data_IF_536596241745
#
_entry.id   IF_536596241745
#
_cell.length_a   1.000
_cell.length_b   1.000
_cell.length_c   1.000
_cell.angle_alpha   90.00
_cell.angle_beta   90.00
_cell.angle_gamma   90.00
#
_symmetry.space_group_name_H-M   'P 1'
#
loop_
_entity.id
_entity.type
_entity.pdbx_description
1 polymer ?
#
# COMPACT_ATOMS: atom_id res chain seq x y z
N UNK A 1 -9.15 11.73 -23.27
CA UNK A 1 -8.73 11.44 -22.34
C UNK A 1 -9.17 9.99 -21.79
N UNK A 2 -8.21 9.35 -21.65
CA UNK A 2 -8.45 8.09 -21.31
C UNK A 2 -8.80 8.05 -20.13
N UNK A 3 -9.52 7.49 -19.49
CA UNK A 3 -9.80 7.13 -17.91
C UNK A 3 -8.43 6.30 -17.27
N UNK A 4 -7.73 6.55 -16.21
CA UNK A 4 -7.11 5.88 -15.14
C UNK A 4 -7.37 4.38 -15.06
N UNK A 5 -6.87 3.41 -15.48
CA UNK A 5 -7.05 2.16 -15.86
C UNK A 5 -5.94 1.30 -14.92
N UNK A 6 -6.38 1.27 -13.67
CA UNK A 6 -5.91 0.47 -12.81
C UNK A 6 -5.93 -1.01 -13.03
N UNK A 7 -5.08 -1.50 -13.04
CA UNK A 7 -4.90 -2.62 -12.85
C UNK A 7 -6.15 -3.77 -11.58
N UNK A 8 -6.28 -5.15 -12.10
CA UNK A 8 -7.21 -5.54 -11.40
C UNK A 8 -9.11 -5.37 -11.40
N UNK A 9 -8.95 -4.64 -12.56
CA UNK A 9 -10.45 -4.39 -12.67
C UNK A 9 -11.40 -5.68 -13.01
N UNK A 10 -11.73 -6.52 -12.21
CA UNK A 10 -12.52 -8.23 -12.63
C UNK A 10 -14.08 -7.45 -12.44
N UNK A 11 -14.67 -6.24 -12.07
CA UNK A 11 -15.83 -6.18 -12.20
C UNK A 11 -16.76 -5.58 -13.26
N UNK A 12 -15.59 -4.99 -14.13
CA UNK A 12 -16.47 -4.39 -15.44
C UNK A 12 -16.26 -5.31 -16.80
N UNK A 13 -15.24 -6.50 -16.26
CA UNK A 13 -14.96 -7.33 -17.52
C UNK A 13 -14.96 -8.59 -17.12
N UNK A 14 -15.49 -9.81 -17.71
CA UNK A 14 -15.69 -11.28 -17.19
C UNK A 14 -14.30 -11.43 -17.92
N UNK A 15 -13.10 -11.40 -17.08
CA UNK A 15 -11.83 -11.74 -17.17
C UNK A 15 -11.67 -13.22 -16.14
N UNK A 16 -10.92 -14.18 -17.32
CA UNK A 16 -10.77 -15.87 -17.24
C UNK A 16 -9.14 -15.39 -16.35
N UNK A 17 -8.10 -14.57 -17.38
CA UNK A 17 -7.03 -14.36 -16.42
C UNK A 17 -6.24 -12.90 -16.44
N UNK A 18 -5.88 -12.40 -15.30
CA UNK A 18 -5.51 -11.17 -14.72
C UNK A 18 -4.29 -10.81 -14.32
N UNK A 19 -3.61 -10.22 -15.43
CA UNK A 19 -2.00 -10.10 -15.14
C UNK A 19 -1.57 -8.86 -15.30
N UNK A 20 -2.62 -7.60 -14.39
CA UNK A 20 -2.56 -6.79 -14.62
C UNK A 20 -2.49 -6.25 -13.27
N UNK A 21 -2.51 -7.10 -12.27
CA UNK A 21 -2.56 -7.00 -10.99
C UNK A 21 -1.33 -7.85 -10.66
N UNK A 22 -0.25 -7.61 -9.53
CA UNK A 22 0.38 -8.67 -8.88
C UNK A 22 -0.69 -9.18 -7.37
N UNK A 23 -1.49 -9.74 -7.63
CA UNK A 23 -2.56 -10.52 -6.51
C UNK A 23 -1.05 -12.06 -6.57
N UNK A 24 -1.55 -12.12 -4.99
CA UNK A 24 -1.15 -13.72 -4.80
C UNK A 24 -2.23 -14.72 -5.18
N UNK A 25 -1.87 -15.58 -6.30
CA UNK A 25 -2.16 -16.73 -6.65
C UNK A 25 -2.83 -17.57 -5.37
N UNK A 26 -2.32 -17.95 -4.41
CA UNK A 26 -2.34 -18.62 -3.52
C UNK A 26 -3.32 -18.32 -2.13
N UNK A 27 -3.98 -16.79 -2.18
CA UNK A 27 -4.64 -16.17 -1.62
C UNK A 27 -4.05 -15.57 -0.21
N UNK A 28 -4.95 -15.27 0.78
CA UNK A 28 -4.16 -14.79 2.04
C UNK A 28 -3.74 -16.03 2.80
N UNK A 29 -2.32 -16.23 3.87
CA UNK A 29 -2.57 -17.21 4.78
C UNK A 29 -3.45 -17.46 5.98
N UNK A 30 -3.97 -18.30 6.27
CA UNK A 30 -4.74 -18.72 7.52
C UNK A 30 -4.48 -17.50 8.63
N UNK A 31 -2.89 -17.84 9.10
CA UNK A 31 -2.36 -16.51 10.14
C UNK A 31 -3.05 -15.34 9.77
N UNK A 32 -2.82 -14.74 8.47
CA UNK A 32 -3.37 -13.01 8.48
C UNK A 32 -4.91 -13.11 8.55
N UNK A 33 -5.66 -14.31 8.62
CA UNK A 33 -7.22 -14.35 8.68
C UNK A 33 -7.15 -14.30 9.78
N UNK A 34 -6.69 -15.00 10.71
CA UNK A 34 -7.15 -14.83 12.17
C UNK A 34 -6.36 -13.73 12.52
N UNK A 35 -5.31 -13.01 12.13
CA UNK A 35 -5.14 -11.95 12.61
C UNK A 35 -6.09 -11.23 12.55
N UNK A 36 -6.76 -10.86 11.44
CA UNK A 36 -8.37 -10.38 10.85
C UNK A 36 -9.21 -9.97 11.74
N UNK A 37 -9.35 -11.22 11.44
CA UNK A 37 -10.52 -12.00 12.84
C UNK A 37 -10.45 -11.27 14.13
N UNK A 38 -9.27 -11.14 14.44
CA UNK A 38 -8.83 -10.87 16.44
C UNK A 38 -8.83 -9.31 16.00
N UNK A 39 -8.69 -8.99 15.01
CA UNK A 39 -8.33 -7.13 15.14
C UNK A 39 -10.13 -6.29 15.03
N UNK A 40 -10.81 -7.37 14.87
CA UNK A 40 -12.45 -6.85 14.22
C UNK A 40 -12.77 -5.70 15.74
N UNK A 41 -12.22 -6.38 16.97
CA UNK A 41 -12.61 -5.85 18.15
C UNK A 41 -12.11 -4.40 18.28
N UNK A 42 -10.68 -4.33 17.71
CA UNK A 42 -10.43 -3.01 17.68
C UNK A 42 -10.65 -1.96 17.10
N UNK A 43 -11.29 -2.19 15.59
CA UNK A 43 -12.08 -1.19 15.62
C UNK A 43 -13.23 -0.20 15.84
N UNK A 44 -13.56 -0.35 17.03
CA UNK A 44 -14.42 0.63 17.48
C UNK A 44 -13.07 1.52 18.75
N UNK A 45 -12.07 1.58 17.94
CA UNK A 45 -11.28 2.95 18.43
C UNK A 45 -10.76 3.44 17.29
N UNK A 46 -10.24 4.83 17.19
CA UNK A 46 -9.54 4.83 16.60
C UNK A 46 -7.92 4.47 16.55
N UNK A 47 -7.49 4.53 15.34
CA UNK A 47 -6.42 4.27 14.85
C UNK A 47 -5.03 4.88 15.40
N UNK A 48 -4.08 4.28 15.71
CA UNK A 48 -2.51 4.87 16.41
C UNK A 48 -2.37 6.12 14.46
N UNK A 49 -2.36 7.03 15.06
CA UNK A 49 -2.08 7.69 13.65
C UNK A 49 -0.55 7.86 13.31
N UNK A 50 0.04 7.33 14.12
CA UNK A 50 1.47 7.09 13.74
C UNK A 50 1.85 6.23 13.85
N UNK A 51 1.20 5.35 13.25
CA UNK A 51 1.15 3.08 13.56
C UNK A 51 2.48 2.72 13.91
N UNK A 52 2.75 3.48 15.60
CA UNK A 52 3.83 3.21 16.26
C UNK A 52 4.48 1.44 16.46
N UNK A 53 3.15 1.04 16.76
CA UNK A 53 3.65 -0.22 16.66
C UNK A 53 3.94 -1.32 15.38
N UNK A 54 3.13 -0.35 14.18
CA UNK A 54 3.53 -1.19 12.76
C UNK A 54 5.22 -0.57 12.85
N UNK A 55 5.23 0.41 12.71
CA UNK A 55 6.64 0.93 12.36
C UNK A 55 7.81 0.46 13.19
N UNK A 56 7.80 -0.09 14.43
CA UNK A 56 8.29 -0.85 15.25
C UNK A 56 8.71 -2.27 14.81
N UNK A 57 7.51 -3.08 14.50
CA UNK A 57 7.70 -3.93 13.92
C UNK A 57 8.39 -4.48 12.92
N UNK A 58 8.33 -3.55 11.56
CA UNK A 58 8.92 -3.21 10.55
C UNK A 58 10.31 -2.86 10.61
N UNK A 59 10.54 -1.94 11.19
CA UNK A 59 11.67 -1.31 11.82
C UNK A 59 13.02 -2.81 12.42
N UNK A 60 12.15 -3.39 13.04
CA UNK A 60 12.84 -4.83 13.34
C UNK A 60 13.26 -5.47 12.15
N UNK A 61 12.00 -5.67 11.50
CA UNK A 61 11.78 -6.86 10.32
C UNK A 61 13.29 -6.59 9.20
N UNK A 62 13.08 -5.20 8.97
CA UNK A 62 14.32 -4.42 8.21
C UNK A 62 15.52 -4.09 8.39
N UNK A 63 15.93 -4.11 9.71
CA UNK A 63 16.79 -3.73 10.52
C UNK A 63 17.23 -2.35 10.81
N UNK A 64 16.47 -1.53 10.87
CA UNK A 64 16.33 -0.28 10.71
C UNK A 64 15.82 0.70 12.12
N UNK A 65 16.46 1.60 12.35
CA UNK A 65 15.44 2.08 13.06
C UNK A 65 13.95 2.88 13.03
N UNK A 66 12.99 2.84 14.23
CA UNK A 66 11.81 2.88 13.82
C UNK A 66 11.19 4.55 13.21
N UNK A 67 12.52 5.26 13.30
CA UNK A 67 12.22 6.42 12.81
C UNK A 67 12.24 6.86 11.33
N UNK A 68 12.69 5.79 10.85
CA UNK A 68 12.83 6.23 9.41
C UNK A 68 11.79 4.65 8.47
N UNK A 69 10.54 4.78 9.53
CA UNK A 69 9.65 4.05 8.78
C UNK A 69 8.77 4.96 9.04
N UNK A 70 8.35 4.91 7.09
CA UNK A 70 6.86 5.97 7.19
C UNK A 70 5.96 4.76 6.69
N UNK A 71 4.61 4.96 7.60
CA UNK A 71 3.08 3.79 6.50
C UNK A 71 2.56 5.29 6.43
N UNK A 72 1.92 4.49 5.45
CA UNK A 72 0.74 5.43 4.86
C UNK A 72 -0.51 4.63 4.21
N UNK A 73 -1.31 4.92 3.60
CA UNK A 73 -2.58 4.31 2.88
C UNK A 73 -2.64 3.90 1.34
N UNK A 74 -1.23 3.25 1.64
CA UNK A 74 -0.79 2.52 0.34
C UNK A 74 0.24 3.58 -0.78
N UNK A 75 0.99 3.07 -1.73
CA UNK A 75 1.72 3.43 -1.75
C UNK A 75 1.46 4.98 -2.53
N UNK A 76 0.32 5.44 -2.98
CA UNK A 76 0.10 6.59 -3.26
C UNK A 76 0.01 7.73 -2.72
N UNK A 77 -0.30 7.01 -1.15
CA UNK A 77 0.14 7.97 -0.55
C UNK A 77 0.97 8.44 0.18
N UNK A 78 1.85 7.24 0.05
CA UNK A 78 3.38 7.96 0.38
C UNK A 78 3.98 8.59 -0.91
N UNK A 79 3.77 8.18 -1.93
CA UNK A 79 4.48 9.20 -3.33
C UNK A 79 3.95 10.41 -3.20
N UNK A 80 2.54 10.72 -2.79
CA UNK A 80 2.70 11.90 -2.49
C UNK A 80 3.10 12.96 -1.25
N UNK A 81 2.88 12.16 -0.39
CA UNK A 81 3.63 12.81 0.93
C UNK A 81 5.19 13.04 0.29
N UNK A 82 5.92 11.98 0.06
CA UNK A 82 7.09 11.92 -0.33
C UNK A 82 7.31 13.41 -1.30
N UNK A 83 6.53 13.76 -2.54
CA UNK A 83 6.55 14.66 -3.63
C UNK A 83 6.47 15.90 -2.66
N UNK A 84 5.77 16.33 -1.91
CA UNK A 84 5.03 17.36 -0.73
C UNK A 84 6.41 17.85 0.17
N UNK A 85 6.98 16.71 0.46
CA UNK A 85 7.97 16.60 1.50
C UNK A 85 9.25 17.33 0.70
N UNK A 86 9.61 16.81 -0.19
CA UNK A 86 11.01 17.38 -1.03
C UNK A 86 10.73 18.58 -1.38
N UNK A 87 9.32 18.55 -2.42
CA UNK A 87 9.01 19.89 -3.16
C UNK A 87 10.05 20.39 -4.46
N UNK A 88 9.83 19.24 -5.21
CA UNK A 88 11.34 19.60 -6.44
C UNK A 88 10.40 19.88 -7.56
N UNK A 89 11.79 20.96 -7.97
CA UNK A 89 11.29 22.00 -9.09
C UNK A 89 11.10 21.10 -10.06
N UNK A 90 11.71 19.89 -10.43
CA UNK A 90 11.62 19.16 -11.44
C UNK A 90 11.69 17.57 -11.08
N UNK A 91 11.05 16.31 -11.83
CA UNK A 91 11.07 14.78 -11.51
C UNK A 91 11.27 14.41 -12.69
N UNK A 92 11.98 13.72 -12.64
CA UNK A 92 12.76 12.59 -13.42
C UNK A 92 11.58 11.13 -13.48
N UNK A 93 10.46 10.46 -14.11
CA UNK A 93 10.35 9.13 -14.31
C UNK A 93 10.49 8.56 -15.48
N UNK A 94 10.57 7.48 -14.95
CA UNK A 94 10.91 6.15 -16.42
C UNK A 94 8.90 5.81 -16.88
N UNK A 95 8.91 5.76 -18.14
CA UNK A 95 8.14 5.64 -18.80
C UNK A 95 7.83 4.41 -20.05
N UNK A 96 7.07 3.30 -19.51
CA UNK A 96 5.67 3.55 -19.06
C UNK A 96 6.05 2.40 -17.83
N UNK A 97 5.50 3.44 -16.37
CA UNK A 97 5.10 2.93 -15.16
C UNK A 97 3.83 3.60 -14.24
N UNK A 98 3.56 3.40 -13.31
CA UNK A 98 2.09 2.91 -12.30
C UNK A 98 1.67 4.51 -12.33
N UNK A 99 1.05 4.67 -13.18
CA UNK A 99 -0.02 6.19 -13.22
C UNK A 99 -0.47 7.03 -11.81
N UNK A 100 0.06 6.73 -10.85
CA UNK A 100 0.04 8.04 -9.78
C UNK A 100 1.78 8.53 -9.63
N UNK A 101 2.36 8.43 -10.60
CA UNK A 101 3.70 9.26 -10.53
C UNK A 101 3.88 9.89 -10.93
#
# INVERSE_FOLDING_TARGET
MDKYEHGGDIYSRNIKLDFSANINPLGMSDNVIEALHRSVEMCRNYPDPMCRELCNKLGEKENVPNEYVLCGNGAADLIYRCVYAACPKKALLAAPTFSEY
#
